data_IF_595645399123
#
_entry.id   IF_595645399123
#
_cell.length_a   1.000
_cell.length_b   1.000
_cell.length_c   1.000
_cell.angle_alpha   90.00
_cell.angle_beta   90.00
_cell.angle_gamma   90.00
#
_symmetry.space_group_name_H-M   'P 1'
#
loop_
_entity.id
_entity.type
_entity.pdbx_description
1 polymer ?
#
# COMPACT_ATOMS: atom_id res chain seq x y z
N UNK A 1 28.59 32.04 -7.24
CA UNK A 1 27.69 31.96 -6.06
C UNK A 1 26.20 31.41 -6.40
N UNK A 2 25.65 32.56 -7.40
CA UNK A 2 24.04 31.98 -7.15
C UNK A 2 24.18 30.70 -8.09
N UNK A 3 24.78 30.09 -8.45
CA UNK A 3 24.38 28.63 -9.40
C UNK A 3 24.72 27.50 -8.42
N UNK A 4 24.88 27.61 -7.37
CA UNK A 4 25.37 26.59 -6.62
C UNK A 4 23.88 26.70 -5.85
N UNK A 5 23.70 27.85 -5.11
CA UNK A 5 22.16 28.14 -4.30
C UNK A 5 20.86 27.42 -5.24
N UNK A 6 20.77 27.08 -6.88
CA UNK A 6 19.74 26.94 -7.66
C UNK A 6 19.75 25.41 -7.55
N UNK A 7 21.00 24.70 -7.13
CA UNK A 7 21.13 23.15 -7.01
C UNK A 7 20.29 22.66 -5.69
N UNK A 8 20.64 23.17 -4.57
CA UNK A 8 20.60 23.11 -3.25
C UNK A 8 18.95 23.28 -3.28
N UNK A 9 18.24 24.33 -4.17
CA UNK A 9 16.56 24.30 -3.76
C UNK A 9 16.10 23.61 -4.67
N UNK A 10 16.90 22.21 -5.67
CA UNK A 10 16.44 21.42 -6.69
C UNK A 10 15.97 20.20 -5.07
N UNK A 11 17.08 19.91 -4.78
CA UNK A 11 17.16 18.27 -3.67
C UNK A 11 16.12 18.52 -2.76
N UNK A 12 15.02 19.70 -2.46
CA UNK A 12 14.60 19.46 -1.07
C UNK A 12 12.73 19.03 -2.09
N UNK A 13 12.80 19.28 -3.40
CA UNK A 13 11.49 19.08 -4.09
C UNK A 13 10.93 17.79 -4.12
N UNK A 14 11.79 16.91 -3.84
CA UNK A 14 12.10 15.00 -3.65
C UNK A 14 10.54 14.97 -2.87
N UNK A 15 9.42 15.03 -3.12
CA UNK A 15 8.59 15.52 -2.17
C UNK A 15 8.44 13.78 -2.01
N UNK A 16 7.72 13.10 -0.69
CA UNK A 16 7.24 11.51 -1.20
C UNK A 16 6.05 11.39 -1.94
N UNK A 17 6.44 10.47 -3.07
CA UNK A 17 4.93 10.23 -3.48
C UNK A 17 4.37 9.32 -2.58
N UNK A 18 2.97 9.57 -2.53
CA UNK A 18 2.19 8.96 -2.04
C UNK A 18 1.65 8.23 -3.38
N UNK A 19 1.96 6.94 -3.53
CA UNK A 19 1.36 6.46 -4.43
C UNK A 19 -0.24 5.56 -3.39
N UNK A 20 -0.59 6.67 -4.60
CA UNK A 20 -2.35 6.40 -4.11
C UNK A 20 -2.42 4.57 -4.75
N UNK A 21 -2.48 4.20 -3.57
CA UNK A 21 -3.01 2.34 -4.30
C UNK A 21 -4.52 2.72 -3.82
N UNK A 22 -5.31 2.70 -5.26
CA UNK A 22 -6.84 2.62 -5.43
C UNK A 22 -7.56 1.12 -5.18
N UNK A 23 -7.96 0.86 -4.07
CA UNK A 23 -8.42 0.24 -3.24
C UNK A 23 -9.07 -0.01 -1.92
N UNK A 24 -9.88 -0.97 -0.90
CA UNK A 24 -10.19 -1.40 0.27
C UNK A 24 -9.12 -1.68 0.88
N UNK A 25 -9.45 -1.75 2.13
CA UNK A 25 -8.66 -2.54 3.14
C UNK A 25 -9.14 -3.18 3.71
N UNK A 26 -8.59 -4.61 4.25
CA UNK A 26 -8.96 -5.43 5.12
C UNK A 26 -8.45 -5.57 6.39
N UNK A 27 -7.23 -4.73 6.76
CA UNK A 27 -6.54 -4.45 7.36
C UNK A 27 -7.37 -3.61 8.53
N UNK A 28 -7.41 -4.04 9.59
CA UNK A 28 -8.20 -3.36 10.89
C UNK A 28 -7.21 -3.32 12.17
N UNK A 29 -7.76 -2.73 13.48
CA UNK A 29 -7.31 -2.52 14.59
C UNK A 29 -6.20 -3.76 15.24
N UNK A 30 -7.07 -4.93 15.10
CA UNK A 30 -6.31 -6.39 15.50
C UNK A 30 -5.66 -6.98 14.81
N UNK A 31 -5.66 -6.86 13.56
CA UNK A 31 -4.78 -7.56 12.41
C UNK A 31 -5.46 -7.64 11.39
N UNK A 32 -4.95 -9.04 10.39
CA UNK A 32 -5.68 -8.81 9.65
C UNK A 32 -6.70 -10.02 9.76
N UNK A 33 -7.98 -9.66 9.15
CA UNK A 33 -9.02 -10.58 9.92
C UNK A 33 -9.15 -11.83 8.80
N UNK A 34 -9.84 -13.35 9.65
CA UNK A 34 -10.03 -14.15 8.40
C UNK A 34 -11.19 -13.68 7.62
N UNK A 35 -11.37 -14.06 6.48
CA UNK A 35 -12.30 -13.94 5.38
C UNK A 35 -14.06 -14.36 6.53
N UNK A 36 -14.46 -13.41 6.10
CA UNK A 36 -15.95 -13.72 6.72
C UNK A 36 -17.03 -12.93 5.75
N UNK A 37 -18.35 -13.49 5.15
CA UNK A 37 -19.22 -13.24 4.46
C UNK A 37 -20.51 -13.37 4.97
N UNK A 38 -21.57 -12.43 5.04
CA UNK A 38 -22.77 -12.53 5.58
C UNK A 38 -23.84 -12.88 4.30
N UNK A 39 -23.38 -13.20 2.95
CA UNK A 39 -23.82 -13.59 1.80
C UNK A 39 -23.80 -15.44 1.92
N UNK A 40 -22.79 -15.64 2.55
CA UNK A 40 -22.58 -16.99 2.76
C UNK A 40 -23.96 -18.12 2.76
N UNK A 41 -24.47 -18.84 1.89
CA UNK A 41 -25.49 -19.75 1.94
C UNK A 41 -25.61 -20.43 3.29
N UNK A 42 -26.67 -20.95 3.87
CA UNK A 42 -26.62 -21.99 4.92
C UNK A 42 -26.38 -23.58 3.99
N UNK A 43 -27.18 -23.59 2.61
CA UNK A 43 -26.62 -24.75 2.46
C UNK A 43 -26.51 -24.46 1.01
N UNK A 44 -25.04 -24.68 0.38
CA UNK A 44 -24.92 -24.79 -0.92
C UNK A 44 -25.31 -25.23 -1.83
N UNK A 45 -25.88 -26.86 -1.36
CA UNK A 45 -26.13 -27.44 -2.48
C UNK A 45 -27.50 -27.18 -3.09
N UNK A 46 -28.17 -26.18 -2.47
CA UNK A 46 -29.36 -25.75 -2.94
C UNK A 46 -30.04 -24.27 -3.10
N UNK A 47 -28.47 -23.56 -2.77
CA UNK A 47 -28.24 -22.22 -2.96
C UNK A 47 -29.26 -21.98 -4.53
N UNK A 48 -29.53 -20.56 -4.36
CA UNK A 48 -30.16 -20.09 -5.97
C UNK A 48 -28.74 -19.50 -6.13
N UNK A 49 -28.31 -19.16 -7.34
CA UNK A 49 -27.40 -18.46 -8.42
C UNK A 49 -26.86 -17.21 -7.94
N UNK A 50 -28.35 -16.67 -7.59
CA UNK A 50 -27.99 -14.85 -7.31
C UNK A 50 -27.23 -15.24 -5.82
N UNK A 51 -27.57 -15.96 -4.54
CA UNK A 51 -27.08 -16.24 -3.55
C UNK A 51 -25.27 -16.86 -3.72
N UNK A 52 -25.15 -17.94 -4.49
CA UNK A 52 -23.74 -18.31 -4.88
C UNK A 52 -23.00 -16.98 -5.53
N UNK A 53 -23.69 -16.03 -6.29
CA UNK A 53 -22.73 -14.98 -7.20
C UNK A 53 -22.57 -13.81 -5.96
N UNK A 54 -23.94 -13.41 -4.98
CA UNK A 54 -23.62 -12.11 -3.42
C UNK A 54 -22.28 -13.03 -3.01
N UNK A 55 -22.10 -14.27 -2.26
CA UNK A 55 -20.96 -15.30 -1.76
C UNK A 55 -19.96 -14.86 -2.67
N UNK A 56 -19.99 -15.44 -4.23
CA UNK A 56 -18.56 -14.81 -4.71
C UNK A 56 -18.34 -13.40 -4.86
N UNK A 57 -18.98 -12.61 -5.00
CA UNK A 57 -18.71 -10.92 -4.94
C UNK A 57 -17.75 -10.93 -3.55
N UNK A 58 -18.60 -11.25 -2.15
CA UNK A 58 -17.80 -11.06 -1.27
C UNK A 58 -15.98 -11.63 -1.04
N UNK A 59 -16.15 -12.41 -1.51
CA UNK A 59 -14.71 -13.23 -1.84
C UNK A 59 -13.64 -12.28 -2.78
N UNK A 60 -14.59 -12.03 -3.53
CA UNK A 60 -13.65 -11.16 -4.80
C UNK A 60 -13.69 -9.80 -3.86
N UNK A 61 -14.08 -9.36 -3.52
CA UNK A 61 -14.02 -8.04 -2.42
C UNK A 61 -12.47 -7.90 -1.81
N UNK A 62 -12.84 -9.22 -1.28
CA UNK A 62 -11.86 -9.79 -0.02
C UNK A 62 -10.17 -9.63 -0.58
N UNK A 63 -10.57 -10.30 -2.03
CA UNK A 63 -8.95 -10.70 -2.51
C UNK A 63 -8.96 -9.36 -2.81
N UNK A 64 -9.43 -8.39 -3.68
CA UNK A 64 -8.88 -7.43 -3.86
C UNK A 64 -8.38 -6.71 -3.12
N UNK A 65 -8.96 -5.92 -1.81
CA UNK A 65 -8.30 -5.19 -0.87
C UNK A 65 -7.21 -6.03 -0.43
N UNK A 66 -7.56 -7.37 -0.45
CA UNK A 66 -5.75 -7.86 0.25
C UNK A 66 -4.22 -7.33 -0.77
N UNK A 67 -4.86 -7.44 -2.01
CA UNK A 67 -3.64 -7.01 -3.46
C UNK A 67 -3.29 -5.78 -2.64
N UNK A 68 -4.42 -4.37 -2.75
CA UNK A 68 -4.37 -3.54 -2.09
C UNK A 68 -3.40 -2.98 -0.89
N UNK A 69 -3.66 -3.96 0.09
CA UNK A 69 -2.65 -3.93 1.21
C UNK A 69 -1.20 -4.56 1.34
N UNK A 70 -1.44 -5.79 0.25
CA UNK A 70 0.23 -6.22 -0.67
C UNK A 70 0.79 -5.05 -1.19
N UNK A 71 0.22 -4.25 -2.02
CA UNK A 71 0.76 -3.28 -2.83
C UNK A 71 1.54 -1.97 -2.13
N UNK A 72 0.52 -1.74 -0.55
CA UNK A 72 0.71 -0.72 -0.35
C UNK A 72 1.98 -0.84 1.07
N UNK A 73 2.04 -2.30 1.37
CA UNK A 73 2.88 -2.87 2.07
C UNK A 73 4.26 -2.68 1.22
N UNK A 74 4.49 -2.95 -0.24
CA UNK A 74 5.56 -3.34 -0.82
C UNK A 74 5.83 -1.89 -0.90
N UNK A 75 5.33 -0.72 -0.98
CA UNK A 75 5.27 0.75 -1.65
C UNK A 75 6.06 1.31 -0.69
N UNK A 76 5.66 0.88 1.04
CA UNK A 76 6.13 1.54 2.10
C UNK A 76 7.74 0.85 2.44
N UNK A 77 8.06 -0.21 2.36
CA UNK A 77 9.13 -0.96 1.76
C UNK A 77 9.91 -0.40 1.26
N UNK A 78 9.69 0.04 0.12
CA UNK A 78 10.48 0.39 -1.12
C UNK A 78 11.23 2.26 -0.64
N UNK A 79 10.37 2.40 0.30
CA UNK A 79 10.20 3.85 0.63
C UNK A 79 11.27 4.11 1.79
N UNK A 80 10.90 2.85 2.83
CA UNK A 80 12.01 2.94 3.87
C UNK A 80 13.66 2.75 3.10
N UNK A 81 13.50 2.15 2.41
CA UNK A 81 15.39 1.68 1.60
C UNK A 81 15.36 2.96 1.11
N UNK A 82 14.39 3.61 0.36
CA UNK A 82 15.00 5.36 -0.41
C UNK A 82 15.24 5.82 0.31
N UNK A 83 14.71 6.11 1.94
CA UNK A 83 14.75 7.25 2.24
C UNK A 83 16.28 7.11 3.42
N UNK A 84 16.59 6.00 3.60
CA UNK A 84 17.36 5.18 4.54
C UNK A 84 18.64 5.82 3.70
N UNK A 85 19.06 5.52 2.07
CA UNK A 85 19.51 5.57 0.78
C UNK A 85 20.37 7.06 0.96
N UNK A 86 19.40 7.57 0.78
CA UNK A 86 19.18 9.36 1.16
C UNK A 86 20.03 9.76 1.85
N UNK A 87 19.66 9.15 3.59
CA UNK A 87 20.05 9.34 4.44
C UNK A 87 21.88 9.35 5.16
N UNK A 88 22.21 8.42 3.84
CA UNK A 88 23.40 7.49 3.85
C UNK A 88 24.20 8.72 3.20
N UNK A 89 23.76 9.09 1.87
CA UNK A 89 23.87 9.67 0.49
C UNK A 89 24.78 11.62 1.33
N UNK A 90 23.56 11.64 1.99
CA UNK A 90 23.37 13.20 2.58
C UNK A 90 24.65 13.37 4.16
N UNK A 91 25.32 12.11 4.62
CA UNK A 91 26.20 12.02 5.35
C UNK A 91 27.47 11.89 5.15
N UNK A 92 27.61 11.09 3.62
CA UNK A 92 28.58 10.62 3.35
C UNK A 92 29.47 12.24 2.35
N UNK A 93 28.46 12.73 1.66
CA UNK A 93 28.14 14.38 1.36
C UNK A 93 28.61 15.37 1.99
N UNK A 94 28.56 14.97 3.48
CA UNK A 94 28.94 16.78 4.36
C UNK A 94 29.77 15.64 4.98
N UNK A 95 30.88 14.63 4.58
CA UNK A 95 31.27 14.51 5.36
C UNK A 95 33.02 15.08 4.30
N UNK A 96 33.25 16.01 3.48
CA UNK A 96 33.86 16.95 3.36
C UNK A 96 34.12 18.54 3.77
N UNK A 97 34.62 18.21 5.32
CA UNK A 97 35.40 19.36 5.35
C UNK A 97 36.75 19.08 6.57
#
# INVERSE_FOLDING_TARGET
>A
MKKVLLIALFTVMAGTSHAMVLGGSNLDIFGYPEFKSYNAPYNPATASSYEMQSYRDDVEKYIKDANSDIERIQEAKQKAISDYNRAVRQYNSGSYY
#
